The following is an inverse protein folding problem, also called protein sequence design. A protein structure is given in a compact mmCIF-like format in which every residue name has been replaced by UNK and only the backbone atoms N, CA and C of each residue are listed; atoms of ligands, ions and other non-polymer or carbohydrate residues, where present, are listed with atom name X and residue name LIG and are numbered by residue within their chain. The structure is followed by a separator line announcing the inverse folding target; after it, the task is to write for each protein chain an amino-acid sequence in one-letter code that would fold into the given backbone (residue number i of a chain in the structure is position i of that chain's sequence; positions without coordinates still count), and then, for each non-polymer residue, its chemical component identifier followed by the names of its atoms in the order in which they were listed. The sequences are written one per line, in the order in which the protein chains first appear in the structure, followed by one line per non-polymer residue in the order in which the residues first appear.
data_IF_878895087761
#
_entry.id   IF_878895087761
#
_cell.length_a   1.000
_cell.length_b   1.000
_cell.length_c   1.000
_cell.angle_alpha   90.00
_cell.angle_beta   90.00
_cell.angle_gamma   90.00
#
_symmetry.space_group_name_H-M   'P 1'
#
loop_
_entity.id
_entity.type
_entity.pdbx_description
1 polymer ?
#
# COMPACT_ATOMS: atom_id res chain seq x y z
N UNK A 1 10.29 -8.63 -10.55
CA UNK A 1 9.66 -8.18 -11.47
C UNK A 1 10.85 -7.00 -12.21
N UNK A 2 10.13 -6.23 -12.82
CA UNK A 2 10.86 -4.93 -14.14
C UNK A 2 10.23 -4.11 -14.02
N UNK A 3 10.13 -3.00 -13.03
CA UNK A 3 9.21 -1.94 -13.36
C UNK A 3 10.14 -0.39 -14.68
N UNK A 4 9.36 -0.31 -15.51
CA UNK A 4 10.52 0.36 -16.71
C UNK A 4 9.88 1.93 -16.57
N UNK A 5 10.67 2.85 -16.54
CA UNK A 5 10.44 4.38 -16.51
C UNK A 5 9.27 4.68 -15.32
N UNK A 6 10.38 4.20 -14.27
CA UNK A 6 9.16 4.77 -13.05
C UNK A 6 10.02 6.31 -12.49
N UNK A 7 9.21 6.95 -11.89
CA UNK A 7 9.44 8.51 -11.92
C UNK A 7 10.26 8.00 -10.27
N UNK A 8 11.15 8.86 -10.06
CA UNK A 8 12.29 8.51 -8.96
C UNK A 8 12.20 9.97 -8.32
N UNK A 9 11.47 11.26 -8.40
CA UNK A 9 11.07 12.24 -8.02
C UNK A 9 11.05 11.92 -6.46
N UNK A 10 12.41 12.87 -5.79
CA UNK A 10 12.05 12.81 -4.13
C UNK A 10 10.98 13.19 -3.30
N UNK A 11 9.64 14.10 -4.22
CA UNK A 11 8.87 14.80 -3.64
C UNK A 11 7.81 13.50 -3.37
N UNK A 12 7.88 12.92 -4.35
CA UNK A 12 6.75 11.53 -4.66
C UNK A 12 7.34 10.00 -4.75
N UNK A 13 8.82 9.85 -4.38
CA UNK A 13 9.11 8.35 -4.22
C UNK A 13 8.90 7.90 -2.59
N UNK A 14 7.98 8.54 -1.97
CA UNK A 14 7.83 7.92 -0.41
C UNK A 14 7.55 6.59 -0.35
N UNK A 15 6.55 5.87 -0.96
CA UNK A 15 6.53 4.48 -1.56
C UNK A 15 7.98 3.67 -1.32
N UNK A 16 8.73 4.02 -2.13
CA UNK A 16 9.82 3.23 -2.26
C UNK A 16 10.47 3.57 -1.31
N UNK A 17 10.84 4.71 -1.02
CA UNK A 17 11.98 4.93 0.21
C UNK A 17 11.13 3.79 1.54
N UNK A 18 9.85 3.75 1.77
CA UNK A 18 9.53 3.26 2.78
C UNK A 18 9.80 1.66 2.55
N UNK A 19 9.85 1.14 1.17
CA UNK A 19 9.79 -0.38 0.91
C UNK A 19 11.21 -0.46 1.37
N UNK A 20 11.95 0.18 1.23
CA UNK A 20 13.57 0.32 1.32
C UNK A 20 13.88 0.21 2.98
N UNK A 21 13.47 0.92 3.37
CA UNK A 21 13.45 0.95 5.26
C UNK A 21 12.80 -0.27 5.61
N UNK A 22 12.02 -0.70 4.86
CA UNK A 22 11.18 -2.13 5.27
C UNK A 22 12.14 -3.10 4.67
N UNK A 23 13.30 -3.25 4.45
CA UNK A 23 14.13 -4.29 4.14
C UNK A 23 13.68 -4.77 2.66
N UNK A 24 12.83 -3.95 1.52
CA UNK A 24 12.51 -4.81 0.31
C UNK A 24 13.38 -4.52 -0.47
N UNK A 25 13.75 -6.12 -1.30
CA UNK A 25 14.90 -6.39 -2.49
C UNK A 25 14.40 -5.26 -3.63
N UNK A 26 15.33 -4.11 -3.73
CA UNK A 26 15.16 -3.55 -4.74
C UNK A 26 16.62 -3.02 -5.48
N UNK A 27 16.37 -3.06 -6.99
CA UNK A 27 17.75 -2.45 -7.40
C UNK A 27 17.82 -1.72 -8.43
N UNK A 28 18.07 -0.13 -8.56
CA UNK A 28 17.99 0.50 -9.67
C UNK A 28 18.78 0.18 -10.88
N UNK A 29 18.54 -0.33 -11.69
CA UNK A 29 19.08 -0.47 -12.90
C UNK A 29 20.15 0.63 -13.53
N UNK A 30 18.96 1.50 -13.83
CA UNK A 30 19.30 2.63 -14.71
C UNK A 30 18.85 3.75 -14.07
N UNK A 31 19.26 5.05 -14.42
CA UNK A 31 18.50 6.25 -14.17
C UNK A 31 18.84 7.87 -14.93
N UNK A 32 17.93 8.40 -15.36
CA UNK A 32 17.95 9.52 -16.35
C UNK A 32 16.76 10.69 -15.99
N UNK A 33 17.32 11.86 -16.23
CA UNK A 33 16.18 12.99 -16.24
C UNK A 33 15.50 13.07 -17.68
N UNK A 34 14.32 13.32 -17.41
CA UNK A 34 13.30 13.32 -18.71
C UNK A 34 12.50 14.09 -18.66
N UNK A 35 12.50 15.60 -19.46
CA UNK A 35 11.54 16.44 -18.86
C UNK A 35 11.29 17.30 -18.07
N UNK A 36 12.19 17.34 -17.11
CA UNK A 36 12.84 17.88 -15.88
C UNK A 36 12.33 17.15 -14.61
N UNK A 37 12.28 15.65 -14.97
CA UNK A 37 11.90 14.66 -13.87
C UNK A 37 12.85 13.45 -13.77
N UNK A 38 12.71 13.49 -12.71
CA UNK A 38 13.54 11.98 -12.38
C UNK A 38 13.29 10.75 -12.57
N UNK A 39 13.68 9.76 -14.06
CA UNK A 39 12.91 8.79 -14.21
C UNK A 39 14.31 7.47 -13.56
N UNK A 40 13.68 6.49 -13.75
CA UNK A 40 14.56 4.58 -13.57
C UNK A 40 13.77 3.80 -13.90
N UNK A 41 14.63 2.96 -14.27
CA UNK A 41 14.61 1.99 -14.04
C UNK A 41 14.32 0.74 -13.14
N UNK A 42 13.13 0.30 -11.94
CA UNK A 42 13.76 -0.44 -11.34
C UNK A 42 12.87 -2.06 -10.91
N UNK A 43 14.07 -2.80 -10.60
CA UNK A 43 13.89 -4.41 -10.38
C UNK A 43 13.58 -4.22 -9.05
N UNK A 44 12.47 -4.93 -8.78
CA UNK A 44 12.18 -5.39 -7.44
C UNK A 44 11.80 -6.73 -7.70
N UNK A 45 11.84 -7.96 -6.28
CA UNK A 45 12.52 -8.87 -5.64
C UNK A 45 12.28 -9.46 -4.26
N UNK A 46 11.73 -11.05 -4.52
CA UNK A 46 11.47 -10.96 -3.15
C UNK A 46 12.35 -10.48 -1.92
N UNK A 47 12.39 -9.98 -0.45
CA UNK A 47 13.24 -10.39 0.54
C UNK A 47 11.83 -9.77 1.52
N UNK A 48 12.13 -10.63 2.65
CA UNK A 48 11.54 -11.02 3.98
C UNK A 48 11.24 -9.19 4.54
N UNK A 49 10.65 -8.51 4.67
CA UNK A 49 9.98 -6.92 5.35
C UNK A 49 9.68 -7.17 6.51
N UNK A 50 10.20 -5.69 7.17
CA UNK A 50 10.51 -5.36 8.31
C UNK A 50 9.33 -4.03 8.89
N UNK A 51 8.54 -4.64 10.01
CA UNK A 51 7.74 -3.28 10.25
C UNK A 51 8.90 -1.80 10.49
N UNK A 52 8.16 -0.80 10.42
CA UNK A 52 9.14 0.41 10.49
C UNK A 52 8.12 1.78 11.05
N UNK A 53 8.98 2.82 11.33
CA UNK A 53 7.94 3.73 11.81
C UNK A 53 8.16 5.01 10.46
N UNK A 54 6.80 5.25 10.53
CA UNK A 54 6.53 6.23 9.15
C UNK A 54 6.14 7.42 10.23
N UNK A 55 6.84 8.73 10.04
CA UNK A 55 6.50 10.01 11.05
C UNK A 55 5.82 11.04 9.69
N UNK A 56 5.01 12.03 10.36
CA UNK A 56 4.43 13.17 9.72
C UNK A 56 5.88 13.98 8.65
N UNK A 57 6.82 13.61 8.94
CA UNK A 57 7.97 14.11 7.34
C UNK A 57 7.87 13.12 6.39
N UNK A 58 7.25 12.17 6.51
CA UNK A 58 7.47 11.08 5.14
C UNK A 58 5.98 10.93 4.77
N UNK A 59 4.85 11.69 5.33
CA UNK A 59 3.78 11.57 4.68
C UNK A 59 2.90 12.03 3.74
N UNK A 60 4.30 13.44 3.30
CA UNK A 60 3.60 13.96 2.10
C UNK A 60 3.89 13.31 1.10
N UNK A 61 5.33 12.34 0.72
CA UNK A 61 5.38 11.71 -0.42
C UNK A 61 4.91 10.16 -0.51
N UNK A 62 3.94 10.07 0.44
CA UNK A 62 3.67 8.73 0.35
C UNK A 62 2.11 8.71 1.19
N UNK A 63 1.15 9.83 1.10
CA UNK A 63 0.08 9.69 1.88
C UNK A 63 -1.16 8.71 1.36
N UNK A 64 -0.87 8.65 -0.11
CA UNK A 64 -1.90 7.84 -1.57
C UNK A 64 -1.46 6.29 -1.06
N UNK A 65 -0.14 6.41 -0.81
CA UNK A 65 0.24 4.59 -0.47
C UNK A 65 0.12 4.23 0.50
N UNK A 66 -0.28 4.74 1.72
CA UNK A 66 -0.55 4.47 3.30
C UNK A 66 -1.72 3.23 2.91
N UNK A 67 -2.96 3.02 2.32
CA UNK A 67 -3.47 1.97 2.41
C UNK A 67 -2.59 0.78 1.71
N UNK A 68 -2.06 0.85 0.99
CA UNK A 68 -1.16 -0.81 0.32
C UNK A 68 -0.02 -1.19 1.13
N UNK A 69 0.81 0.23 1.57
CA UNK A 69 1.41 -0.47 3.14
C UNK A 69 1.07 -0.60 3.84
N UNK A 70 -0.55 0.10 4.68
CA UNK A 70 -0.59 -1.22 5.36
C UNK A 70 -1.09 -2.50 5.13
N UNK A 71 -1.11 -3.12 3.71
CA UNK A 71 -1.10 -4.57 3.44
C UNK A 71 0.01 -5.42 3.77
N UNK A 72 1.16 -4.17 3.28
CA UNK A 72 2.29 -5.00 3.53
C UNK A 72 3.17 -5.01 4.77
N UNK A 73 2.59 -4.02 5.69
CA UNK A 73 2.96 -4.37 7.22
C UNK A 73 2.45 -5.33 7.84
N UNK A 74 1.17 -5.86 6.97
CA UNK A 74 0.35 -7.50 7.84
C UNK A 74 1.66 -8.23 7.22
N UNK A 75 2.06 -8.46 6.51
CA UNK A 75 3.64 -9.61 6.36
C UNK A 75 5.18 -9.21 6.72
N UNK A 76 5.17 -8.16 7.07
CA UNK A 76 6.33 -7.55 7.69
C UNK A 76 6.32 -8.06 9.32
N UNK A 77 7.77 -8.42 9.53
CA UNK A 77 8.03 -8.74 10.89
C UNK A 77 7.87 -7.79 11.95
N UNK A 78 7.67 -7.61 13.01
CA UNK A 78 7.21 -6.96 13.72
C UNK A 78 6.41 -5.68 13.87
N UNK A 79 7.02 -4.90 14.12
CA UNK A 79 5.76 -3.77 14.71
C UNK A 79 5.81 -2.62 13.29
N UNK A 80 4.70 -2.21 12.47
CA UNK A 80 4.82 -1.44 11.86
C UNK A 80 3.71 0.10 12.35
N UNK A 81 4.68 1.29 12.63
CA UNK A 81 3.89 2.18 13.28
C UNK A 81 4.21 3.51 12.10
N UNK A 82 2.17 4.04 12.08
CA UNK A 82 2.45 5.33 11.08
C UNK A 82 1.45 6.71 11.82
N UNK A 83 2.38 7.47 12.09
CA UNK A 83 1.45 8.87 12.32
C UNK A 83 1.70 9.94 12.07
N UNK A 84 1.03 11.09 12.21
CA UNK A 84 1.04 12.03 11.74
C UNK A 84 0.35 12.45 10.46
N UNK A 85 -0.49 11.09 9.95
CA UNK A 85 -1.34 10.86 9.31
C UNK A 85 -2.72 11.38 9.01
N UNK A 86 -3.33 11.96 9.68
CA UNK A 86 -4.74 12.83 10.48
C UNK A 86 -5.27 13.32 8.81
N UNK A 87 -4.80 13.85 7.96
CA UNK A 87 -5.25 14.49 6.29
C UNK A 87 -5.87 12.95 5.91
N UNK A 88 -5.26 11.74 6.14
CA UNK A 88 -6.48 10.67 5.37
C UNK A 88 -7.79 10.88 6.37
N UNK A 89 -8.06 11.14 7.22
CA UNK A 89 -9.31 11.29 7.36
C UNK A 89 -10.29 12.13 6.71
N UNK A 90 -9.71 13.02 6.32
CA UNK A 90 -10.73 13.80 5.06
C UNK A 90 -10.67 13.73 4.14
N UNK A 91 -9.50 12.89 3.05
CA UNK A 91 -9.76 12.07 2.15
C UNK A 91 -11.15 11.50 1.55
N UNK A 92 -11.42 10.36 0.32
CA UNK A 92 -12.37 10.66 -0.13
C UNK A 92 -13.43 9.61 0.72
N UNK A 93 -12.58 9.07 1.85
CA UNK A 93 -13.54 8.61 2.97
C UNK A 93 -12.47 8.86 3.81
N UNK A 94 -13.03 8.61 5.52
CA UNK A 94 -11.92 8.31 6.47
C UNK A 94 -11.25 6.86 6.19
N UNK A 95 -9.86 7.22 5.53
CA UNK A 95 -9.01 6.46 5.12
C UNK A 95 -8.28 5.40 6.29
N UNK A 96 -7.87 6.18 7.39
CA UNK A 96 -7.75 5.42 8.76
C UNK A 96 -8.66 4.35 9.42
N UNK A 97 -9.83 5.12 9.27
CA UNK A 97 -10.86 4.04 9.47
C UNK A 97 -10.68 2.84 8.76
N UNK A 98 -11.13 2.96 7.81
CA UNK A 98 -11.47 2.17 6.08
C UNK A 98 -10.33 1.16 6.27
N UNK A 99 -9.24 1.38 6.50
CA UNK A 99 -8.14 0.33 6.50
C UNK A 99 -8.08 -0.67 7.65
N UNK A 100 -8.27 0.36 8.61
CA UNK A 100 -8.40 -0.50 10.21
C UNK A 100 -9.52 -1.26 10.34
N UNK A 101 -10.78 -1.10 9.79
CA UNK A 101 -11.68 -1.99 10.03
C UNK A 101 -12.04 -2.87 9.12
N UNK A 102 -11.40 -2.68 8.03
CA UNK A 102 -11.14 -4.08 6.86
C UNK A 102 -10.14 -5.05 7.33
N UNK A 103 -9.04 -4.84 7.85
CA UNK A 103 -8.04 -5.31 7.81
C UNK A 103 -8.08 -5.72 9.11
N UNK A 104 -8.80 -5.59 10.18
CA UNK A 104 -9.57 -6.36 11.66
C UNK A 104 -10.63 -7.40 11.22
N UNK A 105 -11.42 -7.04 9.85
CA UNK A 105 -12.28 -7.96 9.68
C UNK A 105 -11.78 -9.55 8.89
N UNK A 106 -10.34 -9.18 8.35
CA UNK A 106 -9.30 -10.10 7.34
C UNK A 106 -8.19 -10.54 8.64
N UNK A 107 -8.52 -10.66 10.19
CA UNK A 107 -7.94 -10.66 11.27
C UNK A 107 -6.52 -10.85 11.48
N UNK A 108 -6.62 -9.16 10.80
CA UNK A 108 -4.92 -8.50 10.96
C UNK A 108 -4.86 -8.09 12.61
N UNK A 109 -3.55 -7.90 13.57
CA UNK A 109 -3.58 -7.22 14.47
C UNK A 109 -3.16 -5.51 14.29
N UNK A 110 -3.70 -5.15 14.11
CA UNK A 110 -3.95 -3.71 13.79
C UNK A 110 -5.14 -2.91 15.00
N UNK A 111 -4.63 -1.25 15.35
CA UNK A 111 -5.08 -0.46 16.16
C UNK A 111 -4.92 0.91 15.49
N UNK A 112 -6.10 1.59 15.80
CA UNK A 112 -6.65 2.41 14.92
C UNK A 112 -5.82 3.76 16.26
N UNK A 113 -5.33 4.35 15.46
CA UNK A 113 -5.10 6.17 16.45
C UNK A 113 -5.61 7.24 15.60
N UNK A 114 -5.76 8.35 16.43
CA UNK A 114 -6.24 9.27 15.49
C UNK A 114 -5.58 9.80 14.53
N UNK A 115 -4.58 10.00 14.36
CA UNK A 115 -3.71 10.25 13.74
C UNK A 115 -2.63 8.97 12.24
N UNK A 116 -3.43 8.17 13.10
CA UNK A 116 -2.82 6.89 12.11
C UNK A 116 -2.91 5.26 12.37
N UNK A 117 -2.24 4.32 12.81
CA UNK A 117 -2.66 2.96 13.26
C UNK A 117 -1.18 2.50 13.70
N UNK A 118 -0.67 0.98 14.52
CA UNK A 118 -0.19 0.22 13.97
C UNK A 118 -0.57 -1.09 13.79
N UNK A 119 0.56 -1.72 13.22
CA UNK A 119 0.01 -3.63 12.82
C UNK A 119 1.40 -4.03 13.76
N UNK A 120 0.92 -5.34 13.84
CA UNK A 120 1.65 -5.69 14.29
C UNK A 120 1.91 -6.71 13.04
N UNK A 121 2.99 -7.58 12.25
CA UNK A 121 3.00 -8.69 11.96
C UNK A 121 3.84 -9.47 12.38
N UNK A 122 4.14 -10.52 11.25
CA UNK A 122 3.65 -11.12 10.29
C UNK A 122 1.65 -11.70 10.87
N UNK A 123 1.19 -11.31 10.04
CA UNK A 123 -0.46 -12.16 10.44
C UNK A 123 -0.85 -12.43 8.97
N UNK A 124 -1.33 -13.89 9.31
CA UNK A 124 -2.10 -14.38 8.02
C UNK A 124 -3.26 -13.38 7.80
N UNK A 125 -3.58 -13.34 6.78
CA UNK A 125 -4.68 -12.44 6.29
C UNK A 125 -6.14 -13.81 5.94
N UNK A 126 -7.16 -13.42 5.97
CA UNK A 126 -8.60 -14.28 5.81
C UNK A 126 -9.47 -13.54 4.60
N UNK A 127 -10.35 -14.14 3.85
CA UNK A 127 -10.66 -13.75 2.97
C UNK A 127 -11.90 -13.12 3.97
N UNK A 128 -12.57 -12.14 3.43
CA UNK A 128 -13.49 -10.82 4.06
C UNK A 128 -14.43 -10.56 2.91
N UNK A 129 -15.14 -9.58 3.55
CA UNK A 129 -16.18 -8.51 2.83
C UNK A 129 -15.71 -7.47 3.29
N UNK A 130 -14.87 -6.97 2.21
CA UNK A 130 -14.59 -5.61 2.61
C UNK A 130 -15.43 -4.20 1.95
N UNK A 131 -15.51 -3.37 2.41
CA UNK A 131 -15.94 -2.30 2.47
C UNK A 131 -14.92 -0.71 1.55
N UNK A 132 -15.27 -0.80 0.47
CA UNK A 132 -14.59 -0.03 -0.23
C UNK A 132 -14.91 1.54 0.24
N UNK A 133 -15.76 1.84 0.69
CA UNK A 133 -16.25 2.94 1.24
C UNK A 133 -16.68 4.33 -0.03
N UNK A 134 -16.28 3.56 -1.50
CA UNK A 134 -16.26 4.53 -2.88
C UNK A 134 -14.93 5.16 -2.89
N UNK A 135 -13.74 4.92 -2.55
CA UNK A 135 -12.74 4.93 -2.32
C UNK A 135 -11.70 3.86 -3.35
N UNK A 136 -11.09 4.85 -4.17
CA UNK A 136 -10.49 3.79 -5.62
C UNK A 136 -9.53 2.93 -4.92
N UNK A 137 -8.81 3.79 -3.40
CA UNK A 137 -7.29 3.38 -2.90
C UNK A 137 -7.44 1.92 -2.09
N UNK A 138 -8.84 2.76 -1.67
CA UNK A 138 -9.37 1.51 -0.31
C UNK A 138 -9.33 0.56 -1.48
N UNK A 139 -10.42 -0.19 -2.75
CA UNK A 139 -10.63 -0.46 -3.82
C UNK A 139 -9.01 -1.60 -3.71
N UNK A 140 -8.51 -0.72 -4.51
CA UNK A 140 -6.91 -1.13 -5.04
C UNK A 140 -5.84 -2.29 -4.04
N UNK A 141 -6.11 -1.55 -2.71
CA UNK A 141 -5.45 -1.86 -1.46
C UNK A 141 -6.07 -3.20 -1.03
N UNK A 142 -7.06 -3.43 -1.24
CA UNK A 142 -7.56 -4.60 -0.59
C UNK A 142 -8.02 -5.67 -1.53
N UNK A 143 -8.20 -5.43 -3.04
CA UNK A 143 -7.58 -6.11 -3.77
C UNK A 143 -6.33 -6.93 -3.92
N UNK A 144 -5.72 -6.21 -3.46
CA UNK A 144 -4.16 -6.83 -3.45
C UNK A 144 -4.02 -7.51 -2.62
N UNK A 145 -4.93 -7.54 -1.01
CA UNK A 145 -4.65 -8.18 -0.20
C UNK A 145 -5.61 -9.47 -0.25
N UNK A 146 -6.92 -9.54 -0.85
CA UNK A 146 -7.10 -10.96 -1.26
C UNK A 146 -6.02 -11.69 -1.97
N UNK A 147 -5.32 -11.37 -3.11
CA UNK A 147 -4.17 -12.29 -3.33
C UNK A 147 -3.13 -12.78 -2.30
N UNK A 148 -3.41 -12.54 -1.26
CA UNK A 148 -2.49 -13.16 0.03
C UNK A 148 -3.54 -14.03 1.03
N UNK A 149 -4.91 -13.50 1.05
CA UNK A 149 -5.30 -13.85 2.21
C UNK A 149 -6.11 -15.35 1.26
N UNK A 150 -6.43 -16.06 2.88
CA UNK A 150 -7.13 -17.52 2.57
C UNK A 150 -8.23 -17.15 2.85
N UNK A 151 -8.41 -18.39 1.36
CA UNK A 151 -10.43 -18.10 1.14
C UNK A 151 -10.55 -16.59 0.38
N UNK A 152 -11.99 -16.54 0.53
CA UNK A 152 -12.72 -15.86 -0.71
C UNK A 152 -13.04 -14.19 -0.32
N UNK A 153 -11.82 -13.23 -0.58
CA UNK A 153 -11.99 -11.70 -0.67
C UNK A 153 -13.46 -11.10 -1.48
N UNK A 154 -14.37 -10.43 -1.09
CA UNK A 154 -15.07 -9.69 -1.66
C UNK A 154 -15.42 -8.40 -1.50
N UNK A 155 -15.38 -7.44 -2.73
CA UNK A 155 -15.39 -5.99 -2.30
C UNK A 155 -16.64 -5.58 -3.10
N UNK A 156 -17.08 -4.49 -2.13
CA UNK A 156 -18.82 -4.26 -2.38
C UNK A 156 -18.96 -3.31 -3.28
N UNK A 157 -17.77 -2.40 -3.57
CA UNK A 157 -17.94 -1.53 -5.31
C UNK A 157 -16.45 -1.69 -5.55
N UNK A 158 -15.90 -2.50 -6.38
CA UNK A 158 -14.63 -3.03 -7.09
C UNK A 158 -14.57 -1.69 -8.28
N UNK A 159 -15.33 -1.61 -8.97
CA UNK A 159 -15.91 -0.74 -10.20
C UNK A 159 -14.71 0.67 -9.91
N UNK A 160 -14.84 1.32 -8.32
CA UNK A 160 -14.76 2.48 -7.69
C UNK A 160 -12.94 2.66 -8.28
N UNK A 161 -12.17 1.43 -8.37
CA UNK A 161 -10.99 2.02 -8.56
C UNK A 161 -10.31 2.56 -10.00
N UNK A 162 -11.34 2.32 -11.11
CA UNK A 162 -11.09 2.87 -12.47
C UNK A 162 -11.17 4.51 -12.73
N UNK A 163 -12.08 4.71 -11.13
CA UNK A 163 -11.93 6.39 -10.83
C UNK A 163 -10.07 7.01 -11.51
N UNK A 164 -8.85 6.13 -10.94
CA UNK A 164 -7.61 6.37 -11.04
C UNK A 164 -7.18 5.54 -11.95
N UNK A 165 -7.25 4.58 -12.05
CA UNK A 165 -6.83 3.26 -12.63
C UNK A 165 -7.47 2.25 -13.62
N UNK A 166 -8.26 3.01 -14.49
CA UNK A 166 -9.32 2.03 -15.50
C UNK A 166 -8.93 0.86 -15.14
N UNK A 167 -7.55 0.26 -15.81
CA UNK A 167 -6.73 -1.11 -16.24
C UNK A 167 -6.34 -1.23 -15.29
N UNK A 168 -6.39 -1.33 -14.13
CA UNK A 168 -6.00 -1.92 -12.81
C UNK A 168 -6.19 -3.45 -12.49
N UNK A 169 -7.47 -3.79 -12.68
CA UNK A 169 -7.65 -5.41 -12.80
C UNK A 169 -7.53 -6.54 -13.82
N UNK A 170 -7.09 -5.73 -15.05
CA UNK A 170 -6.57 -6.34 -15.68
C UNK A 170 -4.98 -6.52 -15.60
N UNK A 171 -4.34 -5.47 -15.34
CA UNK A 171 -3.32 -5.71 -15.03
C UNK A 171 -2.77 -6.78 -13.83
N UNK A 172 -3.81 -6.50 -12.73
CA UNK A 172 -3.21 -7.50 -11.86
C UNK A 172 -3.95 -8.98 -12.32
N UNK A 173 -4.91 -9.15 -12.93
CA UNK A 173 -4.76 -10.40 -13.76
C UNK A 173 -3.62 -10.81 -14.11
N UNK A 174 -3.03 -10.02 -15.41
CA UNK A 174 -1.69 -10.04 -15.97
C UNK A 174 -0.57 -10.93 -14.93
N UNK A 175 -0.25 -9.69 -13.87
CA UNK A 175 0.58 -10.54 -13.06
C UNK A 175 0.42 -11.58 -12.11
N UNK A 176 -0.71 -12.11 -12.28
CA UNK A 176 -1.01 -13.68 -11.54
C UNK A 176 -0.49 -14.82 -12.50
N UNK A 177 -0.16 -15.13 -13.85
CA UNK A 177 0.32 -15.60 -14.46
C UNK A 177 1.69 -15.38 -14.30
#
# INVERSE_FOLDING_TARGET
ITLNRVLANPTRNGFFVTLEKMGAGMECLDQWDEAGERIGDLKIFHQPLNGTLITIDNIPGLIDEIPVIAILATQAEGKMEIRGAEELRIKECDRIHAVCKNLKKMGADIQELDDGFIINGPTPLNGAKIETFHDHRIAMAFAIAGLIAHGKTVLDHPECASISYPEFYDELERMKQ
#
